data_IF_175400789923
#
_entry.id   IF_175400789923
#
_cell.length_a   1.000
_cell.length_b   1.000
_cell.length_c   1.000
_cell.angle_alpha   90.00
_cell.angle_beta   90.00
_cell.angle_gamma   90.00
#
_symmetry.space_group_name_H-M   'P 1'
#
loop_
_entity.id
_entity.type
_entity.pdbx_description
1 polymer ?
#
# COMPACT_ATOMS: atom_id res chain seq x y z
N UNK A 1 29.04 -38.03 -26.44
CA UNK A 1 27.30 -37.49 -27.22
C UNK A 1 27.14 -36.76 -26.10
N UNK A 2 27.07 -35.33 -25.75
CA UNK A 2 26.90 -34.17 -25.46
C UNK A 2 24.99 -34.25 -25.57
N UNK A 3 24.24 -34.18 -24.46
CA UNK A 3 22.85 -34.12 -24.72
C UNK A 3 22.98 -32.78 -24.66
N UNK A 4 22.53 -31.51 -25.63
CA UNK A 4 21.70 -30.64 -25.40
C UNK A 4 20.39 -30.19 -25.14
N UNK A 5 20.23 -30.03 -23.98
CA UNK A 5 19.27 -29.89 -22.95
C UNK A 5 18.57 -28.18 -23.95
N UNK A 6 17.14 -28.46 -24.41
CA UNK A 6 16.67 -27.04 -25.15
C UNK A 6 16.02 -26.57 -24.11
N UNK A 7 16.37 -25.24 -24.26
CA UNK A 7 15.84 -24.46 -22.91
C UNK A 7 14.39 -23.80 -23.53
N UNK A 8 13.11 -24.46 -23.09
CA UNK A 8 12.28 -24.33 -23.65
C UNK A 8 11.89 -22.78 -22.67
N UNK A 9 12.09 -21.76 -23.68
CA UNK A 9 11.52 -20.39 -23.10
C UNK A 9 9.95 -19.94 -22.73
N UNK A 10 9.34 -20.73 -21.69
CA UNK A 10 7.56 -20.50 -21.63
C UNK A 10 7.74 -19.18 -21.19
N UNK A 11 6.63 -18.39 -22.17
CA UNK A 11 6.41 -17.68 -21.94
C UNK A 11 5.26 -17.41 -21.09
N UNK A 12 5.19 -16.50 -20.17
CA UNK A 12 3.51 -16.84 -19.23
C UNK A 12 3.49 -15.49 -18.82
N UNK A 13 3.24 -14.53 -20.35
CA UNK A 13 2.49 -13.56 -20.39
C UNK A 13 1.04 -13.78 -20.67
N UNK A 14 0.22 -13.12 -19.70
CA UNK A 14 -0.79 -12.85 -19.23
C UNK A 14 -1.72 -11.60 -19.93
N UNK A 15 -1.98 -10.82 -20.65
CA UNK A 15 -2.56 -9.91 -20.43
C UNK A 15 -3.86 -9.18 -19.52
N UNK A 16 -4.90 -10.73 -19.40
CA UNK A 16 -5.67 -10.60 -18.62
C UNK A 16 -4.98 -10.06 -16.75
N UNK A 17 -4.00 -10.71 -16.39
CA UNK A 17 -3.76 -10.29 -15.15
C UNK A 17 -2.54 -9.18 -14.94
N UNK A 18 -1.82 -8.95 -16.64
CA UNK A 18 -1.36 -7.56 -16.47
C UNK A 18 -2.55 -6.36 -16.39
N UNK A 19 -3.42 -6.67 -17.23
CA UNK A 19 -4.36 -5.27 -17.00
C UNK A 19 -4.97 -5.16 -15.82
N UNK A 20 -5.93 -6.47 -15.05
CA UNK A 20 -5.92 -6.71 -13.55
C UNK A 20 -4.73 -5.78 -12.22
N UNK A 21 -3.49 -6.03 -12.56
CA UNK A 21 -2.42 -5.54 -12.08
C UNK A 21 -2.42 -4.43 -11.77
N UNK A 22 -2.26 -3.53 -13.13
CA UNK A 22 -2.42 -2.37 -13.68
C UNK A 22 -3.38 -1.56 -13.03
N UNK A 23 -4.80 -2.09 -12.91
CA UNK A 23 -5.56 -1.68 -12.47
C UNK A 23 -5.86 -1.71 -10.71
N UNK A 24 -5.36 -2.76 -10.25
CA UNK A 24 -5.17 -2.55 -8.74
C UNK A 24 -4.37 -1.46 -8.34
N UNK A 25 -3.01 -1.64 -8.92
CA UNK A 25 -1.93 -0.45 -8.79
C UNK A 25 -2.39 1.12 -8.69
N UNK A 26 -3.22 1.17 -10.11
CA UNK A 26 -3.75 2.67 -10.29
C UNK A 26 -4.82 2.95 -8.62
N UNK A 27 -5.53 1.91 -8.53
CA UNK A 27 -6.33 2.17 -7.61
C UNK A 27 -6.03 2.37 -5.91
N UNK A 28 -4.71 1.94 -5.81
CA UNK A 28 -3.72 1.77 -4.93
C UNK A 28 -3.47 3.01 -4.47
N UNK A 29 -2.76 3.72 -5.53
CA UNK A 29 -2.14 5.13 -6.03
C UNK A 29 -3.18 5.97 -6.15
N UNK A 30 -4.17 5.30 -6.39
CA UNK A 30 -5.36 6.91 -6.49
C UNK A 30 -5.50 7.19 -4.69
N UNK A 31 -5.68 5.85 -3.78
CA UNK A 31 -6.02 6.10 -2.51
C UNK A 31 -5.27 6.59 -1.74
N UNK A 32 -3.46 6.47 -2.21
CA UNK A 32 -2.48 6.91 -1.50
C UNK A 32 -2.51 8.61 -2.04
N UNK A 33 -2.76 8.64 -3.01
CA UNK A 33 -2.73 10.34 -3.57
C UNK A 33 -4.05 10.85 -2.68
N UNK A 34 -5.07 10.61 -2.22
CA UNK A 34 -6.08 10.81 -1.03
C UNK A 34 -5.62 10.43 -0.08
N UNK A 35 -5.04 9.83 0.78
CA UNK A 35 -4.35 10.09 2.01
C UNK A 35 -3.48 10.28 2.65
N UNK A 36 -2.82 11.44 1.35
CA UNK A 36 -1.48 11.75 1.72
C UNK A 36 -1.46 12.99 2.78
N UNK A 37 -2.71 13.30 2.97
CA UNK A 37 -1.90 14.64 4.50
C UNK A 37 -3.23 14.72 5.23
N UNK A 38 -2.74 14.70 6.58
CA UNK A 38 -4.17 14.49 6.96
C UNK A 38 -2.51 14.20 8.74
N UNK A 39 -2.69 15.86 9.22
CA UNK A 39 -1.09 16.16 10.42
C UNK A 39 -1.31 15.42 11.46
N UNK A 40 -0.17 14.37 11.67
CA UNK A 40 0.03 13.77 13.25
C UNK A 40 -0.12 15.17 13.66
N UNK A 41 -1.03 15.50 14.77
CA UNK A 41 -0.59 16.24 15.72
C UNK A 41 -0.20 16.40 16.94
N UNK A 42 0.82 16.48 17.86
CA UNK A 42 1.77 15.92 18.83
C UNK A 42 1.24 16.25 20.06
N UNK A 43 0.62 15.47 20.74
CA UNK A 43 -0.23 15.70 22.00
C UNK A 43 0.90 15.82 23.05
N UNK A 44 0.80 17.25 23.81
CA UNK A 44 2.19 17.11 25.12
C UNK A 44 1.56 16.53 26.28
N UNK A 45 1.97 15.12 26.54
CA UNK A 45 1.80 14.43 28.05
C UNK A 45 2.67 15.05 28.55
N UNK A 46 2.65 14.65 29.90
CA UNK A 46 3.41 14.81 31.20
C UNK A 46 4.20 14.10 31.15
N UNK A 47 5.60 13.98 31.24
CA UNK A 47 7.18 13.79 30.68
C UNK A 47 7.03 12.22 31.79
N UNK A 48 6.55 11.98 33.04
CA UNK A 48 6.43 11.21 33.53
C UNK A 48 5.78 9.61 32.69
N UNK A 49 5.46 9.43 31.53
CA UNK A 49 4.67 8.62 31.13
C UNK A 49 5.84 8.48 30.14
N UNK A 50 6.73 8.47 29.97
CA UNK A 50 8.13 8.30 28.98
C UNK A 50 7.04 7.83 27.16
N UNK A 51 6.18 8.51 27.23
CA UNK A 51 5.76 8.11 25.90
C UNK A 51 5.34 9.60 25.17
N UNK A 52 5.40 9.37 23.48
CA UNK A 52 5.38 10.69 22.72
C UNK A 52 4.08 10.15 22.22
N UNK A 53 2.59 10.99 22.36
CA UNK A 53 1.15 11.14 21.22
C UNK A 53 1.13 11.79 20.73
N UNK A 54 0.96 10.70 19.29
CA UNK A 54 0.97 11.51 18.01
C UNK A 54 -1.02 11.11 17.59
N UNK A 55 -1.27 12.69 17.35
CA UNK A 55 -3.02 11.94 16.75
C UNK A 55 -3.38 11.82 15.09
N UNK A 56 -3.48 11.23 14.84
CA UNK A 56 -4.05 10.75 13.63
C UNK A 56 -5.30 11.44 13.46
N UNK A 57 -5.72 12.35 12.73
CA UNK A 57 -7.19 12.22 12.17
C UNK A 57 -7.42 11.77 10.81
N UNK A 58 -8.72 10.75 10.83
CA UNK A 58 -9.39 9.50 9.99
C UNK A 58 -10.34 9.97 9.65
N UNK A 59 -11.03 11.05 10.07
CA UNK A 59 -12.19 11.47 10.02
C UNK A 59 -12.77 11.70 8.46
N UNK A 60 -11.40 12.17 7.85
CA UNK A 60 -11.41 12.33 6.23
C UNK A 60 -11.64 11.59 5.24
N UNK A 61 -11.11 10.16 5.77
CA UNK A 61 -11.34 8.90 4.75
C UNK A 61 -12.70 8.52 4.21
N UNK A 62 -13.37 8.59 3.00
CA UNK A 62 -14.52 8.12 2.89
C UNK A 62 -15.26 6.93 3.48
N UNK A 63 -14.10 5.93 3.61
CA UNK A 63 -14.46 4.37 4.11
C UNK A 63 -14.94 4.46 5.79
N UNK A 64 -14.74 5.40 6.37
CA UNK A 64 -14.93 5.67 7.65
C UNK A 64 -14.81 4.69 8.11
N UNK A 65 -13.54 4.74 8.88
CA UNK A 65 -12.93 3.54 9.85
C UNK A 65 -12.02 2.09 9.28
N UNK A 66 -10.51 2.14 9.69
CA UNK A 66 -9.84 1.12 9.05
C UNK A 66 -10.66 0.37 9.93
N UNK A 67 -11.59 -0.72 9.81
CA UNK A 67 -12.31 -1.98 10.63
C UNK A 67 -11.46 -2.79 11.31
N UNK A 68 -11.38 -3.32 12.33
CA UNK A 68 -10.38 -3.98 13.24
C UNK A 68 -10.31 -5.05 13.01
#
# INVERSE_FOLDING_TARGET
MTSTGTTHDINRYDAAARRWAAEAIRKVQADQQRSADTHLLKMPLPDDWGVDLYLKDETTHPTGSLKH
#
